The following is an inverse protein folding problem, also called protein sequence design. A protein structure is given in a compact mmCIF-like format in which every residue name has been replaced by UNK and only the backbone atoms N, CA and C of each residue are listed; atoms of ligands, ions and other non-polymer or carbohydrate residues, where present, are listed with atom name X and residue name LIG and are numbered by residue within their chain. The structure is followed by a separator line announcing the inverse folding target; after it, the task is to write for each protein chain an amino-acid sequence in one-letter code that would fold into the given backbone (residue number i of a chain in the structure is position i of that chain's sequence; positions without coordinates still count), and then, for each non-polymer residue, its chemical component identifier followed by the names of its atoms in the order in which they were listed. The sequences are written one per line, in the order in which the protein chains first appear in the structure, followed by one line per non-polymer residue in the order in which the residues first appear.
data_IF_594986472380
#
_entry.id   IF_594986472380
#
_cell.length_a   1.000
_cell.length_b   1.000
_cell.length_c   1.000
_cell.angle_alpha   90.00
_cell.angle_beta   90.00
_cell.angle_gamma   90.00
#
_symmetry.space_group_name_H-M   'P 1'
#
loop_
_entity.id
_entity.type
_entity.pdbx_description
1 polymer ?
#
# COMPACT_ATOMS: atom_id res chain seq x y z
N UNK A 1 -12.17 -8.07 13.83
CA UNK A 1 -11.81 -8.84 12.73
C UNK A 1 -12.10 -9.60 11.63
N UNK A 2 -13.64 -9.13 11.20
CA UNK A 2 -14.00 -8.73 9.94
C UNK A 2 -13.12 -8.51 8.92
N UNK A 3 -12.79 -7.50 9.18
CA UNK A 3 -11.60 -6.64 8.57
C UNK A 3 -10.60 -7.22 7.70
N UNK A 4 -10.13 -8.87 8.53
CA UNK A 4 -9.42 -9.26 7.99
C UNK A 4 -9.31 -10.27 6.69
N UNK A 5 -10.74 -10.55 6.51
CA UNK A 5 -11.17 -11.23 5.26
C UNK A 5 -11.55 -9.94 4.20
N UNK A 6 -11.58 -8.51 4.89
CA UNK A 6 -11.37 -7.96 3.64
C UNK A 6 -10.54 -7.75 2.36
N UNK A 7 -9.59 -8.28 2.66
CA UNK A 7 -8.45 -8.13 1.89
C UNK A 7 -7.87 -9.50 1.47
N UNK A 8 -8.79 -10.47 1.47
CA UNK A 8 -8.41 -11.76 0.78
C UNK A 8 -9.02 -11.38 -0.97
N UNK A 9 -8.05 -12.01 -1.81
CA UNK A 9 -8.62 -12.07 -3.23
C UNK A 9 -8.48 -10.65 -4.09
N UNK A 10 -8.04 -9.26 -2.71
CA UNK A 10 -8.39 -8.21 -3.16
C UNK A 10 -6.76 -7.54 -3.69
N UNK A 11 -7.09 -6.84 -4.90
CA UNK A 11 -5.95 -6.36 -5.59
C UNK A 11 -5.60 -5.00 -5.31
N UNK A 12 -4.18 -4.82 -4.43
CA UNK A 12 -3.68 -3.43 -3.61
C UNK A 12 -2.71 -2.84 -4.25
N UNK A 13 -2.57 -2.28 -4.71
CA UNK A 13 -1.37 -1.14 -4.78
C UNK A 13 -1.11 -0.25 -3.91
N UNK A 14 -0.08 -0.89 -2.95
CA UNK A 14 0.98 0.27 -2.07
C UNK A 14 2.29 1.08 -2.71
N UNK A 15 1.63 2.46 -2.52
CA UNK A 15 3.05 3.46 -3.04
C UNK A 15 3.22 4.09 -2.15
N UNK A 16 5.11 3.68 -2.35
CA UNK A 16 6.10 3.94 -1.11
C UNK A 16 6.60 3.12 -0.63
N UNK A 17 7.99 3.39 -0.74
CA UNK A 17 8.99 1.73 -0.06
C UNK A 17 9.46 2.65 1.10
N UNK A 18 8.75 3.78 2.06
CA UNK A 18 9.09 3.76 3.30
C UNK A 18 9.02 2.56 4.46
N UNK A 19 9.70 2.40 5.48
CA UNK A 19 9.34 1.29 6.15
C UNK A 19 8.09 1.01 6.71
N UNK A 20 7.05 2.02 6.94
CA UNK A 20 5.79 1.70 6.79
C UNK A 20 4.73 1.06 5.43
N UNK A 21 5.41 1.63 4.55
CA UNK A 21 4.75 0.66 3.43
C UNK A 21 5.41 -0.57 2.89
N UNK A 22 6.38 -0.75 3.36
CA UNK A 22 7.04 -2.16 3.43
C UNK A 22 6.51 -3.21 4.18
N UNK A 23 5.96 -2.67 5.63
CA UNK A 23 5.13 -3.38 6.15
C UNK A 23 4.07 -3.93 5.94
N UNK A 24 3.12 -2.89 5.20
CA UNK A 24 2.08 -2.75 4.96
C UNK A 24 1.84 -3.73 3.87
N UNK A 25 2.63 -3.74 2.61
CA UNK A 25 3.05 -4.64 1.46
C UNK A 25 2.57 -6.10 2.38
N UNK A 26 4.00 -6.45 3.36
CA UNK A 26 3.88 -7.89 3.81
C UNK A 26 2.69 -8.21 4.75
N UNK A 27 2.30 -7.19 5.03
CA UNK A 27 0.67 -7.57 5.86
C UNK A 27 -0.40 -7.99 4.97
N UNK A 28 -0.24 -7.44 4.12
CA UNK A 28 -1.53 -6.95 3.00
C UNK A 28 -1.29 -8.74 2.33
N UNK A 29 0.10 -9.12 2.42
CA UNK A 29 0.01 -10.61 1.03
C UNK A 29 -0.40 -11.63 2.85
N UNK A 30 0.16 -11.28 3.92
CA UNK A 30 -0.51 -12.23 4.84
C UNK A 30 -1.71 -12.31 4.86
N UNK A 31 -2.78 -11.09 4.70
CA UNK A 31 -4.22 -11.13 4.63
C UNK A 31 -4.53 -11.70 3.08
N UNK A 32 -4.08 -12.22 2.58
CA UNK A 32 -4.21 -13.10 1.16
C UNK A 32 -4.52 -11.68 0.08
N UNK A 33 -4.29 -10.55 0.06
CA UNK A 33 -4.20 -9.76 -0.99
C UNK A 33 -3.16 -9.89 -1.98
N UNK A 34 -3.42 -9.66 -3.15
CA UNK A 34 -2.71 -9.41 -4.29
C UNK A 34 -1.89 -7.83 -4.35
N UNK A 35 -0.39 -8.44 -3.87
CA UNK A 35 0.08 -7.29 -3.81
C UNK A 35 1.14 -6.20 -4.71
N UNK A 36 0.94 -5.03 -5.50
CA UNK A 36 1.88 -4.64 -5.98
C UNK A 36 2.42 -3.43 -5.86
N UNK A 37 4.15 -3.43 -5.35
CA UNK A 37 4.51 -1.79 -4.51
C UNK A 37 4.87 -1.40 -5.94
N UNK A 38 4.35 0.03 -5.32
CA UNK A 38 5.57 1.17 -6.45
C UNK A 38 5.95 2.39 -5.81
N UNK A 39 7.47 2.69 -6.18
CA UNK A 39 7.90 3.66 -5.77
C UNK A 39 8.61 4.58 -6.90
N UNK A 40 8.17 5.80 -7.08
CA UNK A 40 9.04 6.69 -7.43
C UNK A 40 10.39 6.89 -7.77
N UNK A 41 11.01 6.65 -6.82
CA UNK A 41 12.35 6.28 -6.88
C UNK A 41 12.97 4.66 -6.52
N UNK A 42 13.70 4.69 -7.21
CA UNK A 42 14.56 3.10 -7.24
C UNK A 42 15.63 3.22 -6.02
N UNK A 43 15.51 1.92 -5.49
CA UNK A 43 16.35 2.10 -3.96
C UNK A 43 18.15 1.23 -4.81
N UNK A 44 18.78 2.25 -4.05
CA UNK A 44 19.97 2.16 -4.10
C UNK A 44 20.90 1.04 -3.95
N UNK A 45 20.16 -0.48 -3.41
CA UNK A 45 20.42 -1.61 -3.45
C UNK A 45 19.53 -2.32 -3.86
N UNK A 46 19.20 -3.57 -3.89
CA UNK A 46 18.42 -4.60 -4.27
C UNK A 46 17.55 -4.77 -3.04
N UNK A 47 18.04 -4.92 -2.15
CA UNK A 47 17.12 -5.54 -0.58
C UNK A 47 15.94 -5.69 -0.24
N UNK A 48 15.36 -4.38 -0.77
CA UNK A 48 14.39 -3.47 -0.67
C UNK A 48 13.31 -4.05 -1.33
N UNK A 49 13.58 -4.29 -2.98
CA UNK A 49 12.62 -5.18 -3.95
C UNK A 49 12.90 -6.27 -4.11
N UNK A 50 14.28 -7.04 -3.43
CA UNK A 50 14.38 -8.54 -3.49
C UNK A 50 13.00 -9.23 -2.33
N UNK A 51 12.95 -8.34 -1.04
CA UNK A 51 12.70 -9.06 0.30
C UNK A 51 11.24 -8.73 -0.17
N UNK A 52 10.74 -7.53 -0.82
CA UNK A 52 8.82 -7.67 -1.36
C UNK A 52 8.73 -8.74 -2.27
N UNK A 53 9.82 -9.08 -3.70
CA UNK A 53 9.74 -10.16 -4.24
C UNK A 53 9.58 -11.16 -3.59
N UNK A 54 10.19 -11.34 -2.49
CA UNK A 54 10.35 -13.03 -2.02
C UNK A 54 9.07 -12.86 -1.70
N UNK A 55 8.28 -11.95 -0.81
CA UNK A 55 7.09 -12.48 -0.56
C UNK A 55 6.20 -12.30 -1.82
N UNK A 56 5.98 -12.47 -2.89
CA UNK A 56 5.13 -12.61 -3.87
C UNK A 56 4.80 -11.46 -4.82
N UNK A 57 5.36 -10.18 -4.05
CA UNK A 57 4.91 -8.75 -4.68
C UNK A 57 5.55 -8.39 -5.63
N UNK A 58 4.46 -7.80 -6.71
CA UNK A 58 5.04 -7.00 -7.79
C UNK A 58 5.66 -5.86 -7.51
N UNK A 59 6.90 -5.46 -7.62
CA UNK A 59 7.37 -4.23 -7.98
C UNK A 59 7.23 -3.46 -8.87
N UNK A 60 7.44 -2.03 -8.77
CA UNK A 60 7.41 -1.25 -9.50
C UNK A 60 8.07 -0.17 -8.93
N UNK A 61 9.55 0.35 -9.90
CA UNK A 61 10.24 0.92 -9.34
C UNK A 61 10.32 2.38 -10.73
N UNK A 62 11.25 3.50 -10.39
CA UNK A 62 11.28 4.77 -10.93
C UNK A 62 10.73 5.19 -11.85
N UNK A 63 9.47 5.28 -11.29
CA UNK A 63 7.69 6.16 -12.07
C UNK A 63 7.11 5.60 -10.94
N UNK A 64 5.62 6.31 -11.46
CA UNK A 64 4.72 6.35 -10.91
C UNK A 64 3.71 6.41 -12.08
N UNK A 65 3.77 5.18 -13.34
CA UNK A 65 3.20 4.83 -14.08
C UNK A 65 1.83 5.09 -14.26
N UNK A 66 0.53 5.63 -14.59
CA UNK A 66 -0.82 6.37 -14.95
C UNK A 66 -1.41 5.28 -15.33
N UNK A 67 -0.63 4.19 -16.06
CA UNK A 67 -1.18 2.88 -16.46
C UNK A 67 -1.98 2.00 -15.31
N UNK A 68 -0.95 2.27 -14.13
CA UNK A 68 -1.58 1.02 -13.16
C UNK A 68 -2.79 1.39 -12.56
N UNK A 69 -3.37 2.65 -12.91
CA UNK A 69 -4.77 3.24 -12.55
C UNK A 69 -5.52 2.34 -13.24
N UNK A 70 -5.21 1.66 -14.49
CA UNK A 70 -5.97 0.80 -15.41
C UNK A 70 -6.35 -0.62 -15.04
N UNK A 71 -5.21 -1.09 -13.85
CA UNK A 71 -5.14 -2.72 -13.68
C UNK A 71 -6.03 -2.93 -13.05
N UNK A 72 -7.04 -2.40 -12.50
CA UNK A 72 -8.24 -2.78 -12.03
C UNK A 72 -7.75 -3.10 -10.40
N UNK A 73 -6.87 -2.13 -9.34
CA UNK A 73 -6.79 -1.97 -8.06
C UNK A 73 -8.24 -1.83 -7.57
N UNK A 74 -8.08 -2.82 -6.31
CA UNK A 74 -9.45 -2.61 -5.35
C UNK A 74 -8.99 -1.24 -4.35
N UNK A 75 -7.88 -1.38 -4.22
CA UNK A 75 -7.66 -0.05 -2.84
C UNK A 75 -6.46 0.63 -3.15
N UNK A 76 -5.85 1.51 -2.78
CA UNK A 76 -4.75 2.09 -2.72
C UNK A 76 -4.60 2.52 -1.64
N UNK A 77 -3.16 2.11 -0.99
CA UNK A 77 -2.60 2.35 -0.03
C UNK A 77 -1.52 3.52 -0.11
N UNK A 78 -1.62 4.24 0.23
CA UNK A 78 -0.81 5.84 -0.30
C UNK A 78 0.11 5.66 1.15
N UNK A 79 1.31 6.51 0.82
CA UNK A 79 1.91 6.90 2.10
C UNK A 79 1.92 8.32 2.23
N UNK A 80 1.64 8.79 3.11
CA UNK A 80 1.32 10.68 3.80
C UNK A 80 2.06 11.41 3.12
N UNK A 81 3.50 11.22 2.32
CA UNK A 81 4.50 11.85 1.77
C UNK A 81 3.94 12.50 0.77
N UNK A 82 2.73 11.38 0.09
CA UNK A 82 2.57 11.27 -1.35
C UNK A 82 1.62 12.50 -1.94
N UNK A 83 1.77 13.59 -2.53
CA UNK A 83 0.52 14.23 -2.40
C UNK A 83 -0.59 13.99 -3.46
N UNK A 84 -1.83 14.12 -3.16
CA UNK A 84 -2.79 13.66 -3.95
C UNK A 84 -2.92 14.62 -5.62
N UNK A 85 -2.01 15.17 -5.30
CA UNK A 85 -1.60 16.01 -7.15
C UNK A 85 -0.98 15.05 -7.88
N UNK A 86 -0.10 14.31 -7.37
CA UNK A 86 0.57 12.85 -7.97
C UNK A 86 0.09 12.07 -8.81
N UNK A 87 0.42 12.45 -10.32
CA UNK A 87 -1.18 11.84 -11.55
C UNK A 87 -1.44 10.82 -11.06
N UNK A 88 -0.78 10.06 -10.73
CA UNK A 88 -1.24 8.45 -10.94
C UNK A 88 -1.91 8.23 -9.42
N UNK A 89 -1.77 9.43 -8.30
CA UNK A 89 -2.92 9.48 -7.17
C UNK A 89 -4.02 10.06 -7.42
N UNK A 90 -3.88 11.41 -8.29
CA UNK A 90 -5.27 11.79 -8.78
C UNK A 90 -6.22 11.04 -10.08
N UNK A 91 -5.17 10.06 -10.65
CA UNK A 91 -5.84 9.04 -11.35
C UNK A 91 -7.07 8.67 -10.74
N UNK A 92 -6.41 7.77 -10.04
CA UNK A 92 -7.52 6.89 -8.92
C UNK A 92 -8.50 7.07 -8.32
N UNK A 93 -8.23 9.09 -7.93
CA UNK A 93 -9.33 9.41 -7.00
C UNK A 93 -10.03 9.61 -8.52
N UNK A 94 -9.92 10.19 -9.41
CA UNK A 94 -10.81 10.07 -10.59
C UNK A 94 -11.79 9.13 -10.79
N UNK A 95 -11.19 7.85 -10.87
CA UNK A 95 -11.87 6.94 -11.14
C UNK A 95 -12.86 5.92 -9.82
N UNK A 96 -12.71 6.90 -9.07
CA UNK A 96 -13.11 6.50 -7.45
C UNK A 96 -12.72 5.20 -6.89
N UNK A 97 -11.56 4.97 -7.18
CA UNK A 97 -10.89 3.82 -6.03
C UNK A 97 -10.46 4.46 -5.08
N UNK A 98 -10.74 3.48 -3.92
CA UNK A 98 -10.68 4.25 -2.19
C UNK A 98 -8.96 4.43 -2.57
N UNK A 99 -8.80 5.32 -1.34
CA UNK A 99 -7.14 5.13 -1.47
C UNK A 99 -7.01 5.67 0.15
N UNK A 100 -6.08 4.50 1.17
CA UNK A 100 -6.23 5.10 2.27
C UNK A 100 -4.66 5.07 2.76
N UNK A 101 -4.41 5.64 3.94
CA UNK A 101 -2.63 5.99 4.28
C UNK A 101 -2.51 4.79 4.45
N UNK A 102 -1.06 4.34 5.27
CA UNK A 102 -0.87 3.56 5.90
C UNK A 102 -1.20 2.96 7.26
N UNK A 103 -1.31 3.82 7.69
CA UNK A 103 -2.30 4.21 9.49
C UNK A 103 -3.60 3.87 9.15
N UNK A 104 -4.34 4.31 8.21
CA UNK A 104 -5.88 4.12 8.28
C UNK A 104 -5.63 2.11 8.18
N UNK A 105 -4.96 2.01 6.99
CA UNK A 105 -4.87 0.39 7.20
C UNK A 105 -4.91 -0.26 8.04
N UNK A 106 -3.48 0.23 9.21
CA UNK A 106 -3.07 -0.39 10.71
C UNK A 106 -4.59 -0.16 11.36
N UNK A 107 -5.52 0.71 11.25
CA UNK A 107 -6.49 1.06 11.92
C UNK A 107 -7.51 -0.05 11.67
N UNK A 108 -7.66 0.11 10.77
CA UNK A 108 -8.83 -0.92 10.15
C UNK A 108 -8.28 -2.18 10.19
N UNK A 109 -7.05 -2.67 10.13
CA UNK A 109 -6.88 -3.99 10.00
C UNK A 109 -6.63 -4.69 11.82
N UNK A 110 -6.32 -3.63 12.63
CA UNK A 110 -6.31 -4.20 14.15
C UNK A 110 -7.73 -3.35 15.09
N UNK A 111 -9.10 -2.62 14.26
CA UNK A 111 -10.20 -2.20 14.85
C UNK A 111 -9.90 -1.10 15.40
N UNK A 112 -8.81 -0.40 15.73
CA UNK A 112 -8.34 0.63 16.21
C UNK A 112 -7.44 0.08 17.71
N UNK A 113 -7.69 -1.12 18.09
CA UNK A 113 -7.47 -1.84 19.54
C UNK A 113 -5.59 -1.40 19.00
N UNK A 114 -5.15 -2.01 18.83
CA UNK A 114 -3.29 -1.96 18.58
C UNK A 114 -3.02 -0.39 18.60
N UNK A 115 -3.67 0.45 17.53
CA UNK A 115 -3.39 1.45 17.36
C UNK A 115 -3.66 2.80 18.62
N UNK A 116 -4.73 2.78 19.17
CA UNK A 116 -5.06 3.26 20.37
C UNK A 116 -4.37 2.98 21.70
N UNK A 117 -3.80 2.16 21.73
CA UNK A 117 -2.46 1.52 22.40
C UNK A 117 -1.31 2.61 22.31
N UNK A 118 -0.88 2.15 21.15
CA UNK A 118 0.15 3.23 20.58
C UNK A 118 -0.69 4.69 20.58
N UNK A 119 -1.33 5.00 20.09
CA UNK A 119 -1.87 6.61 19.89
C UNK A 119 -2.01 7.03 21.41
N UNK A 120 -2.33 6.48 22.34
CA UNK A 120 -2.29 7.00 23.40
C UNK A 120 -1.08 7.61 23.68
N UNK A 121 -0.12 7.42 23.35
CA UNK A 121 1.31 8.11 23.99
C UNK A 121 1.42 9.14 22.79
N UNK A 122 0.53 9.31 21.99
CA UNK A 122 0.53 10.93 21.23
C UNK A 122 0.94 10.93 21.13
#
# INVERSE_FOLDING_TARGET
MKKIDEYQGKKVLVMGFGISGINAAHLLVKLGANVTANDKATPKNNDIVDDLKADGIKVITGDNPISLANEGFDVVVKNPGIPYDNPLVAAFVKQGTPIITEAELGWQIFDGHLVSVTGSNG
#
